data_IF_584615083874
#
_entry.id   IF_584615083874
#
_cell.length_a   1.000
_cell.length_b   1.000
_cell.length_c   1.000
_cell.angle_alpha   90.00
_cell.angle_beta   90.00
_cell.angle_gamma   90.00
#
_symmetry.space_group_name_H-M   'P 1'
#
loop_
_entity.id
_entity.type
_entity.pdbx_description
1 polymer ?
#
# COMPACT_ATOMS: atom_id res chain seq x y z
N UNK A 1 -10.66 -28.25 81.27
CA UNK A 1 -10.75 -28.66 79.98
C UNK A 1 -10.52 -27.83 78.77
N UNK A 2 -9.08 -27.40 78.35
CA UNK A 2 -8.79 -26.43 77.37
C UNK A 2 -9.53 -26.77 76.08
N UNK A 3 -10.24 -26.16 75.32
CA UNK A 3 -10.93 -25.86 74.08
C UNK A 3 -9.18 -25.79 73.31
N UNK A 4 -9.56 -27.34 72.14
CA UNK A 4 -7.93 -27.00 71.05
C UNK A 4 -8.68 -26.57 69.83
N UNK A 5 -8.05 -24.68 69.77
CA UNK A 5 -8.54 -24.15 68.53
C UNK A 5 -8.45 -25.67 67.41
N UNK A 6 -9.27 -25.30 66.38
CA UNK A 6 -9.27 -25.94 65.38
C UNK A 6 -7.94 -24.95 64.24
N UNK A 7 -6.40 -25.02 64.39
CA UNK A 7 -5.83 -24.11 63.50
C UNK A 7 -5.68 -24.71 62.27
N UNK A 8 -5.47 -25.75 61.95
CA UNK A 8 -5.45 -26.88 60.89
C UNK A 8 -6.63 -25.92 59.46
N UNK A 9 -7.84 -25.86 60.06
CA UNK A 9 -8.76 -25.62 58.72
C UNK A 9 -8.90 -24.08 58.18
N UNK A 10 -7.89 -23.43 59.00
CA UNK A 10 -7.93 -22.13 58.35
C UNK A 10 -6.71 -21.56 57.55
N UNK A 11 -5.30 -22.61 57.52
CA UNK A 11 -4.48 -22.98 56.80
C UNK A 11 -4.77 -23.01 55.42
N UNK A 12 -5.65 -24.30 55.10
CA UNK A 12 -5.75 -25.13 53.67
C UNK A 12 -6.86 -24.17 53.45
N UNK A 13 -8.12 -23.80 54.06
CA UNK A 13 -8.18 -22.20 53.63
C UNK A 13 -7.78 -21.02 52.48
N UNK A 14 -6.59 -20.60 53.90
CA UNK A 14 -5.93 -19.64 52.67
C UNK A 14 -5.42 -20.44 51.70
N UNK A 15 -4.29 -21.61 51.95
CA UNK A 15 -3.77 -22.24 50.60
C UNK A 15 -4.60 -22.48 49.44
N UNK A 16 -6.06 -22.47 49.48
CA UNK A 16 -6.65 -23.02 48.41
C UNK A 16 -7.08 -21.45 47.99
N UNK A 17 -7.26 -20.49 48.53
CA UNK A 17 -7.42 -19.01 48.43
C UNK A 17 -6.32 -18.45 47.36
N UNK A 18 -5.08 -18.80 47.58
CA UNK A 18 -4.09 -18.27 46.70
C UNK A 18 -3.57 -19.15 45.72
N UNK A 19 -4.02 -20.19 45.66
CA UNK A 19 -4.15 -20.97 44.74
C UNK A 19 -5.01 -20.57 43.47
N UNK A 20 -6.75 -20.39 44.00
CA UNK A 20 -7.41 -19.68 42.78
C UNK A 20 -6.90 -18.28 42.83
N UNK A 21 -6.35 -17.77 43.31
CA UNK A 21 -5.69 -16.31 42.53
C UNK A 21 -4.92 -16.02 41.62
N UNK A 22 -4.03 -17.21 41.77
CA UNK A 22 -2.65 -17.63 41.27
C UNK A 22 -3.41 -18.03 39.92
N UNK A 23 -4.06 -19.08 39.90
CA UNK A 23 -5.14 -19.67 38.78
C UNK A 23 -5.90 -18.28 37.72
N UNK A 24 -6.26 -17.48 38.83
CA UNK A 24 -7.13 -16.01 38.01
C UNK A 24 -5.82 -15.31 37.80
N UNK A 25 -5.08 -15.21 37.99
CA UNK A 25 -3.95 -13.84 37.61
C UNK A 25 -2.92 -14.97 36.37
N UNK A 26 -3.08 -16.21 36.45
CA UNK A 26 -2.42 -16.48 35.02
C UNK A 26 -2.51 -16.29 33.29
N UNK A 27 -3.73 -15.47 33.18
CA UNK A 27 -3.73 -15.47 32.21
C UNK A 27 -3.08 -13.33 31.56
N UNK A 28 -2.28 -13.05 33.18
CA UNK A 28 -1.88 -11.52 32.79
C UNK A 28 -0.27 -11.80 32.74
N UNK A 29 0.12 -13.11 32.66
CA UNK A 29 1.87 -13.41 32.13
C UNK A 29 2.13 -13.98 30.89
N UNK A 30 0.96 -14.18 29.94
CA UNK A 30 1.37 -14.33 28.36
C UNK A 30 2.82 -13.80 28.08
N UNK A 31 4.01 -14.42 28.31
CA UNK A 31 5.25 -13.61 27.53
C UNK A 31 5.88 -13.69 26.72
N UNK A 32 5.00 -12.73 25.72
CA UNK A 32 5.44 -12.77 24.42
C UNK A 32 7.14 -12.78 23.79
N UNK A 33 7.29 -14.25 23.26
CA UNK A 33 8.67 -13.76 23.04
C UNK A 33 8.96 -13.30 21.80
N UNK A 34 9.00 -11.82 21.60
CA UNK A 34 9.47 -11.48 20.54
C UNK A 34 10.37 -11.16 20.25
N UNK A 35 11.75 -11.41 20.74
CA UNK A 35 13.21 -11.27 20.66
C UNK A 35 13.64 -12.90 20.21
N UNK A 36 14.68 -12.62 19.65
CA UNK A 36 15.51 -13.88 19.20
C UNK A 36 16.84 -13.33 19.57
N UNK A 37 17.97 -13.93 20.13
CA UNK A 37 19.87 -13.54 20.31
C UNK A 37 20.38 -14.33 19.32
N UNK A 38 21.47 -14.16 19.38
CA UNK A 38 22.39 -14.72 18.75
C UNK A 38 22.78 -16.51 18.89
N UNK A 39 22.35 -16.63 20.13
CA UNK A 39 22.56 -18.11 20.56
C UNK A 39 21.42 -18.74 20.22
N UNK A 40 20.24 -18.17 19.76
CA UNK A 40 18.79 -18.69 19.86
C UNK A 40 19.05 -19.12 18.24
N UNK A 41 17.85 -19.94 17.93
CA UNK A 41 16.90 -19.83 16.76
C UNK A 41 15.90 -20.83 16.28
N UNK A 42 15.17 -20.46 15.76
CA UNK A 42 13.87 -20.76 14.94
C UNK A 42 13.87 -21.96 13.95
N UNK A 43 13.20 -23.14 14.03
CA UNK A 43 13.47 -24.28 13.99
C UNK A 43 11.98 -24.61 13.33
N UNK A 44 12.18 -25.15 11.95
CA UNK A 44 10.81 -25.77 11.55
C UNK A 44 10.11 -26.96 12.50
N UNK A 45 11.33 -28.20 12.96
CA UNK A 45 10.55 -28.46 14.09
C UNK A 45 10.18 -27.99 15.22
N UNK A 46 10.92 -27.49 15.39
CA UNK A 46 10.54 -27.11 17.17
C UNK A 46 9.22 -25.95 17.41
N UNK A 47 8.27 -25.85 16.04
CA UNK A 47 7.47 -25.05 16.42
C UNK A 47 7.24 -23.82 17.27
N UNK A 48 8.81 -23.29 17.11
CA UNK A 48 8.72 -21.93 17.70
C UNK A 48 8.34 -20.84 16.90
N UNK A 49 7.94 -20.12 17.84
CA UNK A 49 7.57 -18.75 16.77
C UNK A 49 7.95 -17.24 17.91
N UNK A 50 7.83 -16.03 17.09
CA UNK A 50 7.56 -14.99 17.68
C UNK A 50 7.02 -14.11 17.79
N UNK A 51 6.06 -13.77 18.83
CA UNK A 51 5.04 -13.05 18.49
C UNK A 51 4.88 -11.86 19.31
N UNK A 52 4.48 -10.99 18.27
CA UNK A 52 4.79 -9.19 18.72
C UNK A 52 4.06 -8.56 20.12
N UNK A 53 4.44 -7.89 20.88
CA UNK A 53 3.79 -7.41 22.19
C UNK A 53 2.35 -6.73 21.25
N UNK A 54 1.18 -7.28 22.42
CA UNK A 54 -0.29 -6.93 22.53
C UNK A 54 -0.19 -8.42 21.35
N UNK A 55 0.39 -9.37 21.05
CA UNK A 55 -0.19 -10.54 20.14
C UNK A 55 -1.20 -10.18 18.64
N UNK A 56 -0.29 -9.15 18.44
CA UNK A 56 -1.37 -8.97 16.95
C UNK A 56 -0.86 -10.00 15.92
N UNK A 57 1.04 -9.69 15.84
CA UNK A 57 1.62 -10.47 14.76
C UNK A 57 2.16 -11.67 15.16
N UNK A 58 2.90 -12.67 14.52
CA UNK A 58 3.25 -14.15 14.81
C UNK A 58 4.48 -14.27 13.76
N UNK A 59 5.65 -14.58 13.77
CA UNK A 59 6.73 -14.69 12.82
C UNK A 59 6.96 -16.21 13.14
N UNK A 60 7.03 -17.12 11.98
CA UNK A 60 7.13 -18.55 11.98
C UNK A 60 7.56 -19.21 10.55
N UNK A 61 7.64 -20.10 10.55
CA UNK A 61 7.23 -21.50 9.49
C UNK A 61 5.87 -21.25 9.17
N UNK A 62 5.77 -22.01 8.03
CA UNK A 62 4.38 -21.94 7.47
C UNK A 62 4.99 -22.98 6.37
N UNK A 63 4.07 -23.88 5.95
CA UNK A 63 3.67 -24.08 4.56
C UNK A 63 2.06 -24.11 3.78
N UNK A 64 1.78 -23.64 2.66
CA UNK A 64 0.76 -23.27 2.21
C UNK A 64 -0.38 -24.75 2.06
N UNK A 65 -1.24 -24.61 1.60
CA UNK A 65 -2.42 -25.52 1.78
C UNK A 65 -2.06 -26.24 0.25
N UNK A 66 -1.99 -27.43 -0.42
CA UNK A 66 -1.53 -27.69 -1.61
C UNK A 66 -0.19 -28.10 -1.58
N UNK A 67 1.00 -27.11 -1.09
CA UNK A 67 2.52 -27.27 -1.71
C UNK A 67 3.26 -27.84 -0.54
N UNK A 68 4.29 -28.54 -1.14
CA UNK A 68 5.52 -29.43 -0.81
C UNK A 68 6.74 -28.38 0.08
N UNK A 69 6.25 -27.01 -0.20
CA UNK A 69 7.67 -25.77 -0.02
C UNK A 69 7.00 -24.69 1.33
N UNK A 70 8.34 -25.09 2.27
CA UNK A 70 8.27 -24.17 3.17
C UNK A 70 8.69 -22.67 3.41
N UNK A 71 7.77 -22.07 3.99
CA UNK A 71 8.35 -20.50 3.97
C UNK A 71 8.14 -19.81 5.93
N UNK A 72 9.78 -19.06 5.25
CA UNK A 72 9.14 -17.98 7.12
C UNK A 72 7.96 -16.89 6.47
N UNK A 73 7.63 -16.43 7.62
CA UNK A 73 6.51 -15.30 7.48
C UNK A 73 6.12 -14.62 8.79
N UNK A 74 5.43 -13.72 8.64
CA UNK A 74 4.55 -13.13 9.52
C UNK A 74 3.12 -13.19 9.02
N UNK A 75 2.00 -13.61 9.93
CA UNK A 75 0.45 -13.29 9.90
C UNK A 75 -0.03 -12.70 11.15
N UNK A 76 -1.63 -12.78 10.87
CA UNK A 76 -2.40 -11.95 12.29
C UNK A 76 -2.64 -13.18 13.08
N UNK A 77 -2.23 -13.30 14.09
CA UNK A 77 -2.26 -14.10 15.57
C UNK A 77 -3.60 -14.22 15.65
N UNK A 78 -4.16 -13.52 16.02
CA UNK A 78 -5.77 -13.60 16.16
C UNK A 78 -6.92 -13.83 15.18
N UNK A 79 -6.00 -14.20 13.98
CA UNK A 79 -7.54 -14.22 12.52
C UNK A 79 -8.11 -15.46 12.51
N UNK A 80 -9.14 -15.70 12.22
CA UNK A 80 -9.68 -17.58 12.31
C UNK A 80 -8.68 -17.67 11.18
N UNK A 81 -8.68 -17.18 10.01
CA UNK A 81 -7.63 -17.94 9.02
C UNK A 81 -6.36 -17.29 8.96
N UNK A 82 -5.20 -18.03 8.58
CA UNK A 82 -4.18 -17.66 8.65
C UNK A 82 -4.07 -16.43 7.65
N UNK A 83 -3.93 -15.24 7.81
CA UNK A 83 -3.23 -14.54 7.05
C UNK A 83 -1.89 -13.96 7.04
N UNK A 84 -1.56 -14.39 6.15
CA UNK A 84 0.26 -13.40 5.76
C UNK A 84 0.29 -12.39 5.65
N UNK A 85 1.10 -11.51 6.07
CA UNK A 85 1.35 -9.96 5.89
C UNK A 85 2.88 -10.24 5.33
N UNK A 86 3.61 -11.22 5.44
CA UNK A 86 5.21 -10.49 5.27
C UNK A 86 5.49 -12.41 4.90
N UNK A 87 6.30 -12.46 3.61
CA UNK A 87 7.21 -13.48 3.40
C UNK A 87 8.35 -13.30 2.91
N UNK A 88 9.80 -13.66 3.94
CA UNK A 88 10.97 -13.88 4.38
C UNK A 88 11.36 -14.09 2.84
N UNK A 89 11.54 -15.40 2.48
CA UNK A 89 11.70 -16.04 1.44
C UNK A 89 11.10 -16.71 -0.17
N UNK A 90 10.22 -15.56 -0.24
CA UNK A 90 9.07 -16.22 -1.25
C UNK A 90 9.36 -16.55 -2.48
N UNK A 91 10.39 -16.24 -3.17
CA UNK A 91 10.96 -16.66 -3.96
C UNK A 91 12.52 -17.81 -3.82
N UNK A 92 12.43 -18.32 -3.17
CA UNK A 92 13.58 -19.17 -2.35
C UNK A 92 13.00 -20.08 -1.49
N UNK A 93 12.01 -20.73 -1.79
CA UNK A 93 11.32 -21.73 -0.42
C UNK A 93 12.02 -22.91 -0.46
N UNK A 94 11.75 -23.41 0.84
CA UNK A 94 12.96 -24.43 1.59
C UNK A 94 11.72 -25.64 0.79
N UNK A 95 12.70 -26.39 0.25
CA UNK A 95 12.12 -27.64 -0.37
C UNK A 95 11.68 -28.81 0.83
N UNK A 96 12.44 -28.91 1.86
CA UNK A 96 11.82 -29.67 3.08
C UNK A 96 11.06 -29.00 4.35
N UNK A 97 10.80 -29.83 5.52
CA UNK A 97 10.40 -29.61 6.46
C UNK A 97 11.47 -28.89 7.20
N UNK A 98 12.36 -29.00 6.67
CA UNK A 98 14.29 -28.71 7.43
C UNK A 98 14.44 -27.32 7.17
N UNK A 99 13.90 -26.02 8.07
CA UNK A 99 14.65 -25.04 7.77
C UNK A 99 15.00 -24.30 9.56
N UNK A 100 16.30 -23.28 9.58
CA UNK A 100 16.64 -22.98 10.70
C UNK A 100 16.96 -21.01 10.58
N UNK A 101 16.29 -20.15 10.90
CA UNK A 101 16.41 -19.08 10.98
C UNK A 101 17.37 -19.27 12.06
N UNK A 102 18.31 -18.13 12.19
CA UNK A 102 19.58 -17.67 13.35
C UNK A 102 19.99 -16.92 12.77
N UNK A 103 20.89 -15.95 13.72
CA UNK A 103 22.06 -15.27 13.84
C UNK A 103 23.47 -15.37 13.19
N UNK A 104 23.67 -15.00 11.98
CA UNK A 104 25.05 -15.81 11.86
C UNK A 104 25.81 -14.75 11.11
N UNK A 105 27.52 -14.54 11.96
CA UNK A 105 27.98 -13.37 11.87
C UNK A 105 27.46 -11.76 11.86
N UNK A 106 26.28 -11.73 12.75
CA UNK A 106 25.72 -10.29 12.89
C UNK A 106 24.61 -10.24 11.36
N UNK A 107 24.39 -10.92 10.69
CA UNK A 107 23.43 -10.93 9.89
C UNK A 107 22.58 -12.04 9.93
N UNK A 108 20.86 -11.72 9.60
CA UNK A 108 20.16 -12.53 9.94
C UNK A 108 20.10 -13.63 8.63
N UNK A 109 20.17 -15.05 9.13
CA UNK A 109 20.53 -16.14 8.12
C UNK A 109 19.27 -17.36 7.70
N UNK A 110 18.47 -17.64 6.99
CA UNK A 110 17.70 -18.79 6.52
C UNK A 110 18.52 -19.62 6.30
N UNK A 111 18.72 -20.85 6.82
CA UNK A 111 19.18 -22.17 6.29
C UNK A 111 18.24 -23.21 5.91
N UNK A 112 18.80 -23.81 5.29
CA UNK A 112 17.85 -25.11 4.52
C UNK A 112 18.61 -26.14 5.18
N UNK A 113 17.81 -27.65 4.49
CA UNK A 113 18.58 -29.47 5.01
C UNK A 113 19.93 -29.46 4.77
N UNK A 114 20.44 -28.52 3.45
CA UNK A 114 21.90 -29.28 3.37
C UNK A 114 22.96 -27.94 4.03
N UNK A 115 22.47 -27.18 5.14
CA UNK A 115 23.05 -26.25 5.65
C UNK A 115 23.30 -24.61 5.12
N UNK A 116 22.57 -24.74 3.34
CA UNK A 116 22.73 -23.48 2.77
C UNK A 116 21.97 -22.71 3.01
N UNK A 117 22.61 -21.18 2.74
CA UNK A 117 22.09 -20.22 2.98
C UNK A 117 20.53 -20.56 2.06
N UNK A 118 19.60 -19.96 2.18
CA UNK A 118 18.21 -19.93 1.03
C UNK A 118 18.01 -18.21 0.80
N UNK A 119 18.01 -17.77 2.27
CA UNK A 119 17.58 -16.13 2.61
C UNK A 119 18.78 -15.33 3.58
N UNK A 120 18.80 -14.18 3.17
CA UNK A 120 19.90 -13.51 4.28
C UNK A 120 19.41 -12.05 4.13
N UNK A 121 19.37 -11.71 5.11
CA UNK A 121 19.38 -9.46 4.88
C UNK A 121 20.45 -8.91 4.48
N UNK A 122 21.75 -9.58 4.29
CA UNK A 122 22.92 -9.17 2.90
C UNK A 122 23.52 -7.97 4.04
N UNK A 123 23.32 -7.70 5.37
CA UNK A 123 23.75 -6.63 6.14
C UNK A 123 25.47 -7.20 5.58
N UNK A 124 26.40 -6.13 5.57
CA UNK A 124 27.53 -5.81 4.86
C UNK A 124 28.53 -5.92 6.32
N UNK A 125 29.69 -6.86 6.78
CA UNK A 125 30.23 -6.70 7.92
C UNK A 125 31.08 -5.23 8.38
N UNK A 126 29.91 -4.58 8.87
CA UNK A 126 30.55 -3.22 9.62
C UNK A 126 30.96 -3.62 10.97
N UNK A 127 31.90 -2.64 11.72
CA UNK A 127 33.00 -2.86 12.75
C UNK A 127 31.65 -3.32 13.92
N UNK A 128 31.52 -4.22 13.59
CA UNK A 128 29.87 -4.17 14.97
C UNK A 128 30.76 -5.04 16.19
N UNK A 129 31.31 -4.45 17.58
CA UNK A 129 31.50 -4.51 18.09
C UNK A 129 30.42 -5.53 19.41
N UNK A 130 28.92 -4.93 19.30
CA UNK A 130 27.91 -4.65 19.83
C UNK A 130 26.92 -6.15 19.61
N UNK A 131 26.39 -6.64 20.16
CA UNK A 131 25.54 -8.21 20.04
C UNK A 131 24.44 -7.39 19.27
N UNK A 132 24.03 -8.39 18.46
CA UNK A 132 22.81 -7.90 17.46
C UNK A 132 21.36 -8.92 18.15
N UNK A 133 20.35 -8.59 17.89
CA UNK A 133 18.98 -9.20 18.04
C UNK A 133 18.08 -8.98 16.70
N UNK A 134 17.38 -9.66 16.50
CA UNK A 134 16.18 -9.96 16.12
C UNK A 134 15.38 -9.76 16.50
N UNK A 135 14.33 -8.88 16.35
CA UNK A 135 13.12 -8.31 17.39
C UNK A 135 11.81 -8.10 16.20
N UNK A 136 10.32 -8.87 16.37
CA UNK A 136 9.18 -8.80 16.00
C UNK A 136 8.34 -7.36 16.84
N UNK A 137 8.41 -6.35 16.22
CA UNK A 137 7.63 -5.13 17.02
C UNK A 137 6.00 -5.28 17.06
N UNK A 138 5.66 -4.38 17.44
CA UNK A 138 4.06 -4.35 17.65
C UNK A 138 3.12 -4.18 16.45
N UNK A 139 3.80 -3.37 15.62
CA UNK A 139 3.50 -2.98 14.18
C UNK A 139 3.94 -3.87 13.38
N UNK A 140 4.46 -5.08 13.99
CA UNK A 140 4.47 -6.08 12.84
C UNK A 140 6.00 -6.10 12.24
N UNK A 141 6.63 -5.04 12.35
CA UNK A 141 8.18 -5.05 11.59
C UNK A 141 8.73 -5.92 12.68
N UNK A 142 9.71 -6.93 11.87
CA UNK A 142 10.55 -7.45 11.95
C UNK A 142 12.28 -6.44 11.65
N UNK A 143 12.87 -6.53 12.99
CA UNK A 143 13.98 -5.47 12.72
C UNK A 143 15.27 -6.57 13.29
N UNK A 144 16.35 -6.18 12.70
CA UNK A 144 17.58 -6.39 13.18
C UNK A 144 18.76 -5.09 13.72
N UNK A 145 18.60 -4.95 15.05
CA UNK A 145 19.26 -4.13 15.89
C UNK A 145 20.19 -4.79 16.76
N UNK A 146 20.98 -3.26 17.20
CA UNK A 146 21.79 -3.98 18.40
C UNK A 146 21.26 -3.64 19.54
N UNK A 147 21.50 -5.02 20.33
CA UNK A 147 20.92 -5.27 21.74
C UNK A 147 20.86 -4.23 22.31
N UNK A 148 21.98 -2.71 22.75
CA UNK A 148 21.70 -1.72 23.62
C UNK A 148 20.98 -0.70 23.20
N UNK A 149 20.81 -0.51 21.75
CA UNK A 149 19.93 0.15 20.63
C UNK A 149 18.43 0.09 20.82
N UNK A 150 17.66 0.54 21.43
CA UNK A 150 16.51 0.55 21.14
C UNK A 150 15.33 1.17 19.90
N UNK A 151 15.87 2.37 19.60
CA UNK A 151 15.74 3.51 18.84
C UNK A 151 15.77 3.01 17.33
N UNK A 152 14.73 3.69 16.81
CA UNK A 152 14.12 2.85 15.35
C UNK A 152 15.74 3.51 14.18
N UNK A 153 15.80 4.39 14.47
CA UNK A 153 17.50 4.92 14.01
C UNK A 153 18.51 4.45 13.54
N UNK A 154 18.79 3.17 14.66
CA UNK A 154 19.77 1.88 15.01
C UNK A 154 19.33 0.24 14.06
N UNK A 155 18.21 0.89 13.61
CA UNK A 155 17.84 -0.48 13.21
C UNK A 155 19.09 -0.90 11.80
N UNK A 156 19.57 -1.70 12.11
CA UNK A 156 20.44 -2.22 11.00
C UNK A 156 19.62 -2.58 9.34
N UNK A 157 18.35 -3.37 9.75
CA UNK A 157 17.64 -3.85 8.84
C UNK A 157 16.40 -4.00 9.47
N UNK A 158 15.22 -3.78 8.14
CA UNK A 158 13.92 -3.87 9.18
C UNK A 158 12.70 -4.60 7.59
N UNK A 159 12.20 -5.59 8.23
CA UNK A 159 10.92 -5.98 6.95
C UNK A 159 10.05 -4.94 6.10
N UNK A 160 9.96 -4.00 6.90
CA UNK A 160 9.18 -2.88 6.00
C UNK A 160 9.94 -1.98 5.60
N UNK A 161 11.04 -2.42 5.06
CA UNK A 161 11.39 -1.40 3.38
C UNK A 161 11.38 -2.51 2.29
N UNK A 162 11.40 -4.42 2.71
CA UNK A 162 11.18 -5.28 2.02
C UNK A 162 9.66 -5.87 1.68
N UNK A 163 8.43 -5.14 1.92
CA UNK A 163 7.21 -5.42 1.62
C UNK A 163 7.24 -6.68 0.58
N UNK A 164 5.93 -7.83 0.82
CA UNK A 164 5.27 -8.48 0.20
C UNK A 164 4.26 -7.98 -1.31
N UNK A 165 3.25 -8.77 -1.09
CA UNK A 165 1.71 -8.00 -1.48
C UNK A 165 1.24 -7.23 -0.45
N UNK A 166 1.36 -6.94 0.49
CA UNK A 166 0.89 -6.32 1.58
C UNK A 166 1.51 -5.02 2.38
N UNK A 167 0.59 -4.06 2.58
CA UNK A 167 0.92 -2.55 3.22
C UNK A 167 -0.01 -2.71 4.85
N UNK A 168 0.64 -2.89 5.90
CA UNK A 168 0.62 -3.12 7.01
C UNK A 168 0.52 -1.63 7.69
N UNK A 169 -0.19 -0.90 8.77
CA UNK A 169 0.32 0.45 9.06
C UNK A 169 1.34 0.40 9.68
N UNK A 170 1.36 2.05 9.46
CA UNK A 170 2.63 2.55 9.79
C UNK A 170 3.87 2.09 8.64
N UNK A 171 3.58 0.83 8.01
CA UNK A 171 4.73 0.96 6.80
C UNK A 171 4.33 2.28 5.71
N UNK A 172 5.36 2.27 4.83
CA UNK A 172 5.80 3.46 4.00
C UNK A 172 6.15 2.76 2.41
N UNK A 173 4.90 3.57 1.58
CA UNK A 173 4.66 2.70 0.33
C UNK A 173 5.13 3.78 -1.02
N UNK A 174 6.43 3.10 -1.35
CA UNK A 174 7.12 4.53 -1.70
C UNK A 174 8.30 4.52 -2.04
N UNK A 175 8.96 6.16 -2.27
CA UNK A 175 10.46 6.37 -2.39
C UNK A 175 10.59 6.74 -0.85
N UNK A 176 12.47 6.29 -0.60
CA UNK A 176 13.27 6.49 0.28
C UNK A 176 14.06 7.31 -0.71
N UNK A 177 13.96 8.58 -0.12
CA UNK A 177 14.96 9.41 -1.35
C UNK A 177 16.84 9.34 -0.97
N UNK A 178 16.90 9.16 0.27
CA UNK A 178 17.59 9.23 1.32
C UNK A 178 19.07 7.92 0.58
N UNK A 179 18.18 6.52 0.31
CA UNK A 179 18.38 5.16 -0.16
C UNK A 179 18.26 5.13 -1.66
N UNK A 180 17.20 5.83 -1.97
CA UNK A 180 17.29 5.43 -3.58
C UNK A 180 16.03 3.81 -4.09
N UNK A 181 15.58 3.75 -2.52
CA UNK A 181 14.33 2.63 -2.92
C UNK A 181 13.51 3.07 -2.78
N UNK A 182 12.51 2.32 -3.90
CA UNK A 182 11.06 2.16 -3.98
C UNK A 182 10.40 1.36 -3.27
N UNK A 183 9.44 0.85 -2.20
CA UNK A 183 8.83 0.44 -1.67
C UNK A 183 8.17 0.13 -2.01
N UNK A 184 7.35 -1.14 -2.65
CA UNK A 184 5.97 -1.69 -3.74
C UNK A 184 5.18 -2.73 -3.23
N UNK A 185 4.20 -3.42 -3.80
CA UNK A 185 4.25 -4.54 -3.41
C UNK A 185 3.64 -5.10 -4.60
N UNK A 186 4.00 -6.45 -5.01
CA UNK A 186 3.59 -7.38 -5.87
C UNK A 186 2.91 -9.00 -4.96
N UNK A 187 1.96 -8.91 -5.85
CA UNK A 187 1.01 -9.99 -6.18
C UNK A 187 1.60 -11.27 -5.32
N UNK A 188 0.98 -12.24 -4.55
CA UNK A 188 1.32 -13.54 -4.64
C UNK A 188 0.88 -14.48 -5.91
N UNK A 189 1.64 -15.71 -6.66
CA UNK A 189 1.64 -15.98 -7.87
C UNK A 189 0.53 -17.10 -8.05
N UNK A 190 -0.34 -17.00 -7.14
CA UNK A 190 -1.64 -17.64 -6.84
C UNK A 190 -1.93 -17.93 -5.37
N UNK A 191 -3.41 -17.98 -5.02
CA UNK A 191 -3.90 -18.34 -3.83
C UNK A 191 -2.74 -19.02 -2.79
N UNK A 192 -2.13 -20.24 -2.97
CA UNK A 192 -1.09 -21.23 -2.32
C UNK A 192 0.11 -20.66 -2.69
N UNK A 193 0.45 -20.01 -3.59
CA UNK A 193 1.77 -19.87 -3.63
C UNK A 193 2.12 -18.64 -3.45
N UNK A 194 3.18 -18.33 -2.67
CA UNK A 194 3.61 -16.65 -1.95
C UNK A 194 4.69 -16.14 -2.81
N UNK A 195 5.13 -16.81 -4.20
CA UNK A 195 6.42 -16.36 -4.79
C UNK A 195 5.56 -15.32 -5.60
N UNK A 196 6.82 -14.51 -5.97
CA UNK A 196 6.48 -13.18 -7.00
C UNK A 196 5.09 -13.27 -8.05
N UNK A 197 4.20 -12.93 -8.21
CA UNK A 197 3.20 -12.67 -8.88
C UNK A 197 3.67 -11.78 -10.59
N UNK A 198 2.37 -11.54 -11.02
CA UNK A 198 2.35 -10.78 -12.22
C UNK A 198 2.59 -9.32 -11.87
N UNK A 199 1.65 -8.90 -11.05
CA UNK A 199 0.84 -7.94 -10.53
C UNK A 199 1.30 -6.90 -9.50
N UNK A 200 1.98 -5.77 -10.15
CA UNK A 200 2.86 -4.68 -8.82
C UNK A 200 1.93 -3.18 -8.92
N UNK A 201 2.20 -3.41 -7.30
CA UNK A 201 1.63 -1.63 -7.21
C UNK A 201 2.93 -0.61 -6.77
N UNK A 202 3.20 0.46 -7.62
CA UNK A 202 4.49 0.99 -7.22
C UNK A 202 4.06 2.67 -7.74
N UNK A 203 4.69 3.73 -6.47
CA UNK A 203 4.53 4.61 -7.11
C UNK A 203 5.78 4.88 -7.98
N UNK A 204 5.28 5.63 -9.01
CA UNK A 204 5.80 6.08 -10.38
C UNK A 204 6.83 7.94 -9.80
N UNK A 205 7.72 8.19 -9.84
CA UNK A 205 7.80 9.56 -9.69
C UNK A 205 8.35 10.55 -11.24
N UNK A 206 8.16 9.66 -11.77
CA UNK A 206 8.54 10.19 -13.31
C UNK A 206 7.74 10.95 -14.20
N UNK A 207 7.04 11.42 -13.64
CA UNK A 207 5.79 12.06 -14.29
C UNK A 207 5.98 13.49 -13.65
N UNK A 208 4.76 14.46 -14.06
CA UNK A 208 4.74 15.64 -13.93
C UNK A 208 4.26 15.75 -12.20
N UNK A 209 3.17 14.45 -11.59
CA UNK A 209 3.01 14.41 -10.29
C UNK A 209 3.44 12.88 -9.79
N UNK A 210 4.18 12.30 -8.75
CA UNK A 210 3.90 11.26 -8.35
C UNK A 210 2.74 10.33 -8.45
N UNK A 211 2.46 9.23 -8.95
CA UNK A 211 1.17 8.36 -9.20
C UNK A 211 1.74 7.01 -8.70
N UNK A 212 0.70 6.68 -8.58
CA UNK A 212 0.58 4.90 -7.77
C UNK A 212 -0.12 4.20 -9.13
N UNK A 213 0.49 3.39 -9.70
CA UNK A 213 0.41 2.11 -10.82
C UNK A 213 0.28 0.57 -10.80
N UNK A 214 -1.02 0.26 -10.84
CA UNK A 214 -0.73 -1.24 -11.46
C UNK A 214 -0.74 -1.71 -12.63
N UNK A 215 0.55 -2.61 -12.41
CA UNK A 215 1.44 -2.94 -13.76
C UNK A 215 1.28 -4.29 -13.75
N UNK A 216 0.93 -4.99 -14.99
CA UNK A 216 0.69 -6.18 -15.21
C UNK A 216 2.23 -6.67 -15.68
N UNK A 217 3.22 -7.73 -15.20
CA UNK A 217 4.51 -7.93 -16.41
C UNK A 217 4.10 -9.32 -16.57
N UNK A 218 3.24 -9.62 -16.94
CA UNK A 218 2.97 -11.07 -17.48
C UNK A 218 3.85 -11.07 -19.34
N UNK A 219 4.31 -12.47 -18.98
CA UNK A 219 5.60 -12.88 -20.25
C UNK A 219 6.28 -11.60 -20.18
N UNK A 220 6.97 -11.01 -19.32
CA UNK A 220 8.01 -9.90 -19.22
C UNK A 220 7.74 -8.56 -19.84
N UNK A 221 6.12 -8.28 -20.35
CA UNK A 221 6.19 -7.50 -20.82
C UNK A 221 5.25 -6.06 -19.74
N UNK A 222 5.67 -4.98 -19.54
CA UNK A 222 5.04 -4.03 -18.76
C UNK A 222 3.94 -3.29 -19.37
N UNK A 223 2.58 -3.78 -18.58
CA UNK A 223 1.63 -3.17 -18.85
C UNK A 223 1.05 -2.30 -17.96
N UNK A 224 0.95 -1.19 -17.67
CA UNK A 224 -0.12 -0.41 -16.94
C UNK A 224 -1.35 -0.73 -17.21
N UNK A 225 -1.94 -0.83 -16.00
CA UNK A 225 -3.51 -1.45 -16.10
C UNK A 225 -4.18 -0.45 -14.96
N UNK A 226 -3.74 -0.07 -14.26
CA UNK A 226 -4.71 1.19 -13.66
C UNK A 226 -4.06 2.14 -12.99
N UNK A 227 -4.43 3.10 -12.77
CA UNK A 227 -3.42 4.64 -12.15
C UNK A 227 -4.61 5.09 -10.99
N UNK A 228 -4.05 5.20 -9.72
CA UNK A 228 -4.74 5.60 -9.02
C UNK A 228 -4.47 7.19 -8.75
N UNK A 229 -4.62 8.10 -9.80
CA UNK A 229 -3.89 9.53 -9.86
C UNK A 229 -2.80 9.88 -9.00
N UNK A 230 -2.82 11.22 -8.99
CA UNK A 230 -1.50 11.70 -8.31
C UNK A 230 -2.76 12.24 -6.83
N UNK A 231 -1.67 12.32 -5.85
CA UNK A 231 -2.54 12.99 -4.67
C UNK A 231 -2.85 14.37 -4.44
N UNK A 232 -3.74 14.77 -4.53
CA UNK A 232 -4.65 16.44 -4.31
C UNK A 232 -4.41 16.82 -2.95
N UNK A 233 -4.14 16.30 -2.31
CA UNK A 233 -3.87 17.19 -1.03
C UNK A 233 -4.89 16.61 0.19
N UNK A 234 -5.35 15.62 -0.36
CA UNK A 234 -6.54 15.22 0.82
C UNK A 234 -6.64 13.37 0.08
N UNK A 235 -6.32 12.97 -0.93
CA UNK A 235 -6.47 11.74 -1.35
C UNK A 235 -5.63 11.39 -2.58
N UNK A 236 -6.01 10.52 -3.24
CA UNK A 236 -5.38 10.09 -4.89
C UNK A 236 -6.49 10.38 -5.57
N UNK A 237 -6.61 10.90 -6.67
CA UNK A 237 -7.45 11.39 -7.47
C UNK A 237 -8.19 9.92 -7.79
N UNK A 238 -8.12 8.71 -8.14
CA UNK A 238 -8.20 7.49 -8.71
C UNK A 238 -8.74 6.80 -7.18
N UNK A 239 -8.71 7.01 -6.78
CA UNK A 239 -9.28 6.00 -5.19
C UNK A 239 -9.65 7.25 -4.15
N UNK A 240 -10.97 7.90 -4.96
CA UNK A 240 -11.86 8.68 -3.52
C UNK A 240 -11.97 7.51 -2.36
N UNK A 241 -11.43 8.29 -1.52
CA UNK A 241 -11.29 8.07 -0.19
C UNK A 241 -12.24 8.19 1.06
N UNK A 242 -12.99 7.38 1.88
CA UNK A 242 -14.59 7.32 2.42
C UNK A 242 -13.24 8.76 3.34
N UNK A 243 -13.90 9.81 3.54
CA UNK A 243 -13.49 10.97 4.07
C UNK A 243 -14.50 10.52 5.80
N UNK A 244 -13.88 10.54 6.58
CA UNK A 244 -14.25 10.41 8.40
C UNK A 244 -14.46 8.94 8.98
N UNK A 245 -13.47 8.84 8.38
CA UNK A 245 -13.43 7.12 9.17
C UNK A 245 -12.67 7.42 10.73
N UNK A 246 -12.98 6.79 11.93
CA UNK A 246 -12.83 7.27 13.57
C UNK A 246 -11.64 6.25 13.68
N UNK A 247 -11.27 5.36 12.81
CA UNK A 247 -10.27 4.09 13.45
C UNK A 247 -9.13 4.01 12.16
N UNK A 248 -8.94 4.82 11.89
CA UNK A 248 -7.97 5.06 10.69
C UNK A 248 -7.35 6.31 10.24
N UNK A 249 -5.88 6.93 10.10
CA UNK A 249 -5.83 8.11 9.28
C UNK A 249 -4.65 7.84 8.42
N UNK A 250 -4.87 8.32 7.52
CA UNK A 250 -3.95 8.06 6.00
C UNK A 250 -3.12 9.65 5.87
N UNK A 251 -1.77 9.21 5.37
CA UNK A 251 -1.10 10.85 4.67
C UNK A 251 -0.03 9.85 3.38
N UNK A 252 -0.02 11.19 2.77
CA UNK A 252 1.19 11.12 2.02
C UNK A 252 2.15 11.93 2.38
N UNK A 253 3.28 11.45 2.38
CA UNK A 253 4.25 12.56 2.72
C UNK A 253 5.53 12.99 1.53
N UNK A 254 5.59 13.69 0.77
CA UNK A 254 6.61 14.26 0.09
C UNK A 254 7.43 15.21 0.16
N UNK A 255 8.52 15.02 0.69
CA UNK A 255 9.34 16.23 1.28
C UNK A 255 10.81 15.79 0.44
N UNK A 256 11.99 16.66 1.29
CA UNK A 256 13.47 16.19 0.77
C UNK A 256 13.83 14.71 1.26
N UNK A 257 13.19 13.70 2.33
CA UNK A 257 13.90 12.37 2.58
C UNK A 257 13.08 11.45 1.88
N UNK A 258 11.28 11.44 1.91
CA UNK A 258 10.31 10.82 1.14
C UNK A 258 9.24 11.35 0.23
N UNK A 259 9.59 10.14 -0.52
CA UNK A 259 7.48 10.01 -1.53
C UNK A 259 7.11 8.93 -0.99
N UNK A 260 6.29 9.05 -0.04
CA UNK A 260 5.78 7.47 0.52
C UNK A 260 4.10 8.13 1.02
N UNK A 261 3.41 6.91 0.58
CA UNK A 261 1.69 6.72 1.53
C UNK A 261 1.99 5.86 2.73
N UNK A 262 1.81 6.29 3.90
CA UNK A 262 1.09 5.67 4.90
C UNK A 262 -0.16 6.02 5.43
N UNK A 263 -0.46 4.50 6.06
CA UNK A 263 -1.39 4.86 7.21
C UNK A 263 -1.60 4.70 9.02
N UNK A 264 -2.22 4.81 9.60
CA UNK A 264 -2.20 4.46 11.34
C UNK A 264 -3.94 4.01 11.27
N UNK A 265 -3.53 3.01 12.69
CA UNK A 265 -4.92 2.70 13.13
C UNK A 265 -4.93 3.94 14.33
N UNK A 266 -6.27 4.46 14.32
CA UNK A 266 -6.56 5.07 15.18
C UNK A 266 -7.27 4.41 16.91
N UNK A 267 -8.03 3.07 15.90
CA UNK A 267 -8.36 2.04 16.72
C UNK A 267 -7.76 0.72 16.90
N UNK A 268 -6.65 0.70 17.82
CA UNK A 268 -5.72 -0.75 17.83
C UNK A 268 -6.47 -2.19 18.29
N UNK A 269 -7.93 -1.54 18.52
CA UNK A 269 -8.75 -3.05 17.77
C UNK A 269 -9.54 -3.79 16.59
N UNK A 270 -9.61 -2.66 15.84
CA UNK A 270 -9.48 -3.13 14.52
C UNK A 270 -8.48 -2.91 13.39
N UNK A 271 -7.97 -4.02 12.37
CA UNK A 271 -7.30 -4.04 12.13
C UNK A 271 -7.24 -3.82 10.23
N UNK A 272 -6.54 -3.24 9.65
CA UNK A 272 -6.74 -2.90 8.11
C UNK A 272 -5.54 -3.21 7.35
N UNK A 273 -5.67 -3.09 6.20
CA UNK A 273 -4.25 -3.89 5.16
C UNK A 273 -4.94 -3.41 4.01
N UNK A 274 -3.83 -2.84 3.08
CA UNK A 274 -3.81 -2.83 1.46
C UNK A 274 -3.07 -4.13 1.02
N UNK A 275 -3.70 -4.76 -0.17
CA UNK A 275 -3.07 -6.32 -0.50
C UNK A 275 -3.14 -5.74 -1.64
N UNK A 276 -2.43 -6.48 -2.95
CA UNK A 276 -2.52 -6.57 -4.35
C UNK A 276 -2.46 -8.05 -4.29
N UNK A 277 -3.58 -8.60 -5.25
CA UNK A 277 -3.78 -9.96 -5.61
C UNK A 277 -3.67 -9.65 -7.22
N UNK A 278 -4.15 -10.59 -7.93
CA UNK A 278 -3.46 -11.11 -9.49
C UNK A 278 -4.08 -9.78 -10.46
N UNK A 279 -5.83 -9.23 -9.46
CA UNK A 279 -5.93 -8.39 -10.52
C UNK A 279 -6.11 -7.23 -9.69
N UNK A 280 -6.13 -6.96 -8.37
CA UNK A 280 -6.56 -5.73 -7.65
C UNK A 280 -5.64 -5.52 -6.63
N UNK A 281 -6.21 -4.03 -6.41
CA UNK A 281 -5.33 -3.72 -4.88
C UNK A 281 -6.45 -3.75 -3.78
N UNK A 282 -6.67 -4.06 -3.16
CA UNK A 282 -7.66 -4.25 -2.31
C UNK A 282 -7.59 -3.66 -0.74
N UNK A 283 -7.93 -3.02 -0.35
CA UNK A 283 -8.29 -2.79 1.44
C UNK A 283 -8.99 -3.76 1.89
N UNK A 284 -8.60 -4.25 2.97
CA UNK A 284 -9.51 -5.37 3.49
C UNK A 284 -9.16 -4.76 5.12
N UNK A 285 -9.94 -5.00 5.79
CA UNK A 285 -10.69 -4.33 7.16
C UNK A 285 -11.16 -5.68 7.56
N UNK A 286 -10.30 -5.78 9.22
CA UNK A 286 -11.08 -7.22 9.72
C UNK A 286 -11.48 -6.37 11.37
N UNK A 287 -12.79 -6.37 11.86
CA UNK A 287 -13.15 -5.87 13.14
C UNK A 287 -13.47 -7.43 13.72
N UNK A 288 -12.60 -7.75 15.10
CA UNK A 288 -12.78 -8.66 15.90
C UNK A 288 -13.82 -8.81 16.50
N UNK A 289 -15.01 -10.01 16.70
CA UNK A 289 -14.46 -11.13 16.18
C UNK A 289 -15.13 -11.86 14.94
N UNK A 290 -15.41 -11.06 14.25
CA UNK A 290 -16.11 -11.12 12.99
C UNK A 290 -14.64 -12.78 11.99
N UNK A 291 -15.42 -13.52 11.24
CA UNK A 291 -15.21 -14.62 10.98
C UNK A 291 -14.22 -14.38 9.66
N UNK A 292 -14.79 -12.69 9.33
CA UNK A 292 -13.56 -13.37 6.98
C UNK A 292 -13.19 -11.69 8.06
N UNK A 293 -12.38 -10.90 6.22
CA UNK A 293 -11.75 -9.82 6.53
C UNK A 293 -13.00 -9.28 5.67
N UNK A 294 -13.35 -7.90 5.60
CA UNK A 294 -14.23 -7.38 5.36
C UNK A 294 -13.64 -6.52 3.48
N UNK A 295 -13.95 -6.53 2.83
CA UNK A 295 -13.42 -5.90 1.41
C UNK A 295 -14.43 -4.62 1.30
N UNK A 296 -13.22 -3.23 2.27
CA UNK A 296 -13.50 -2.17 2.00
C UNK A 296 -13.80 -1.49 1.06
N UNK A 297 -12.77 -1.43 0.08
CA UNK A 297 -13.14 -1.35 -1.55
C UNK A 297 -12.16 -1.97 -2.20
N UNK A 298 -11.66 -2.10 -3.95
CA UNK A 298 -10.75 -2.41 -4.70
C UNK A 298 -10.55 -1.94 -5.40
N UNK A 299 -9.71 -2.30 -6.41
CA UNK A 299 -9.25 -1.40 -6.79
C UNK A 299 -8.71 -1.71 -8.42
N UNK A 300 -9.25 -1.97 -9.60
CA UNK A 300 -10.25 -1.38 -10.39
C UNK A 300 -11.75 -1.93 -9.82
N UNK A 301 -12.10 -0.47 -9.16
CA UNK A 301 -13.86 -0.72 -8.55
C UNK A 301 -14.77 -0.74 -9.45
N UNK A 302 -14.58 -0.58 -11.21
CA UNK A 302 -15.62 -0.36 -12.21
C UNK A 302 -14.84 -0.39 -13.53
N UNK A 303 -15.57 -0.40 -14.61
CA UNK A 303 -15.54 -0.01 -16.11
C UNK A 303 -14.80 1.19 -16.56
N UNK A 304 -14.44 2.11 -15.08
CA UNK A 304 -13.73 3.30 -16.28
C UNK A 304 -12.30 3.47 -15.51
N UNK A 305 -11.92 2.72 -14.34
CA UNK A 305 -10.81 2.23 -13.82
C UNK A 305 -9.61 1.93 -14.65
N UNK A 306 -9.82 1.15 -15.63
CA UNK A 306 -9.09 0.52 -16.61
C UNK A 306 -8.29 2.07 -17.68
N UNK A 307 -6.93 2.02 -17.98
CA UNK A 307 -6.23 2.67 -18.28
C UNK A 307 -6.92 3.49 -19.69
N UNK A 308 -7.30 2.10 -20.74
CA UNK A 308 -7.28 2.22 -22.09
C UNK A 308 -9.11 2.10 -22.59
N UNK A 309 -10.05 2.53 -21.69
CA UNK A 309 -11.28 1.76 -22.05
C UNK A 309 -11.21 3.53 -23.37
N UNK A 310 -11.12 4.32 -22.40
CA UNK A 310 -11.25 5.67 -23.31
C UNK A 310 -10.57 6.38 -23.84
N UNK A 311 -10.30 6.77 -25.13
CA UNK A 311 -8.96 7.07 -25.38
C UNK A 311 -8.93 8.68 -25.32
N UNK A 312 -7.69 9.31 -26.07
CA UNK A 312 -7.62 10.75 -26.09
C UNK A 312 -9.08 11.64 -26.34
N UNK A 313 -8.67 13.03 -25.14
CA UNK A 313 -9.83 13.85 -24.90
C UNK A 313 -11.05 13.76 -25.09
N UNK A 314 -11.62 12.13 -24.51
CA UNK A 314 -12.30 11.70 -23.95
C UNK A 314 -12.44 11.41 -22.30
N UNK A 315 -13.44 11.01 -21.57
CA UNK A 315 -13.72 10.66 -19.78
C UNK A 315 -15.00 9.88 -20.07
N UNK A 316 -14.21 8.41 -19.24
CA UNK A 316 -15.41 7.43 -18.76
C UNK A 316 -16.17 8.71 -17.69
N UNK A 317 -17.96 7.98 -17.94
CA UNK A 317 -18.87 8.40 -16.99
C UNK A 317 -19.36 6.70 -16.67
N UNK A 318 -19.63 6.35 -15.51
CA UNK A 318 -20.86 5.44 -15.28
C UNK A 318 -22.38 5.91 -15.46
N UNK A 319 -22.26 6.76 -15.27
CA UNK A 319 -24.04 7.75 -15.25
C UNK A 319 -24.39 7.50 -16.89
N UNK A 320 -23.48 7.57 -18.25
CA UNK A 320 -23.61 7.42 -19.54
C UNK A 320 -23.33 6.12 -20.49
N UNK A 321 -24.77 6.15 -21.50
CA UNK A 321 -24.37 5.05 -22.25
C UNK A 321 -23.94 5.38 -23.81
N UNK A 322 -23.02 5.18 -24.58
CA UNK A 322 -21.91 4.90 -23.84
C UNK A 322 -20.88 5.51 -22.66
N UNK A 323 -20.04 4.70 -21.87
CA UNK A 323 -19.40 5.32 -20.47
C UNK A 323 -18.43 5.96 -21.32
N UNK A 324 -17.99 6.26 -22.23
CA UNK A 324 -17.00 7.06 -23.13
C UNK A 324 -17.56 8.31 -23.64
N UNK A 325 -17.61 9.13 -23.13
CA UNK A 325 -17.86 10.32 -23.81
C UNK A 325 -16.59 11.54 -24.24
N UNK A 326 -17.09 12.20 -25.15
CA UNK A 326 -15.88 13.47 -25.74
C UNK A 326 -16.02 14.32 -25.39
N UNK A 327 -14.84 15.38 -24.90
CA UNK A 327 -15.18 16.44 -23.93
C UNK A 327 -15.92 17.24 -24.87
N UNK A 328 -16.86 18.53 -23.90
CA UNK A 328 -17.42 19.20 -25.03
C UNK A 328 -16.03 20.29 -26.23
N UNK A 329 -16.47 20.44 -27.10
CA UNK A 329 -15.28 21.12 -28.25
C UNK A 329 -15.00 19.88 -28.94
N UNK A 330 -15.48 18.49 -28.67
CA UNK A 330 -14.48 17.75 -29.31
C UNK A 330 -15.20 16.98 -30.26
N UNK A 331 -15.41 15.67 -30.91
CA UNK A 331 -15.92 15.05 -31.55
C UNK A 331 -15.41 13.64 -31.54
N UNK A 332 -15.59 12.21 -31.89
CA UNK A 332 -14.82 11.33 -32.32
C UNK A 332 -14.45 11.04 -33.46
N UNK A 333 -13.03 10.31 -33.03
CA UNK A 333 -11.81 10.31 -33.88
C UNK A 333 -12.65 9.62 -35.17
N UNK A 334 -13.02 8.73 -34.56
CA UNK A 334 -13.45 7.33 -35.67
C UNK A 334 -15.51 7.51 -35.02
N UNK A 335 -16.19 7.93 -35.43
CA UNK A 335 -17.40 7.66 -35.91
C UNK A 335 -17.92 6.72 -35.39
N UNK A 336 -17.52 5.30 -36.74
CA UNK A 336 -18.47 4.35 -36.55
C UNK A 336 -17.78 3.50 -35.70
N UNK A 337 -16.67 3.41 -35.44
CA UNK A 337 -16.05 2.58 -34.06
C UNK A 337 -16.35 2.96 -32.93
N UNK A 338 -17.15 4.53 -32.40
CA UNK A 338 -18.00 5.35 -31.10
C UNK A 338 -19.19 4.70 -30.99
N UNK A 339 -19.84 4.69 -32.34
CA UNK A 339 -21.44 3.94 -32.35
C UNK A 339 -21.32 2.80 -32.20
N UNK A 340 -20.60 1.62 -32.30
CA UNK A 340 -20.13 0.58 -31.99
C UNK A 340 -19.32 0.56 -30.85
N UNK A 341 -19.56 1.75 -29.82
CA UNK A 341 -19.12 1.87 -28.60
C UNK A 341 -17.36 1.41 -28.00
N UNK A 342 -17.17 1.61 -29.28
CA UNK A 342 -15.45 1.60 -28.99
C UNK A 342 -14.92 3.10 -29.06
N UNK A 343 -14.34 2.77 -27.83
CA UNK A 343 -14.03 4.89 -27.36
C UNK A 343 -12.45 4.84 -27.77
N UNK A 344 -11.69 3.79 -27.69
CA UNK A 344 -10.18 3.47 -28.27
C UNK A 344 -9.41 4.50 -28.34
N UNK A 345 -10.04 5.22 -29.83
CA UNK A 345 -9.21 5.77 -30.77
C UNK A 345 -9.34 7.57 -29.80
N UNK A 346 -10.90 7.85 -28.70
CA UNK A 346 -11.03 8.84 -28.12
C UNK A 346 -11.27 10.07 -28.97
N UNK A 347 -11.08 11.55 -28.85
CA UNK A 347 -11.84 12.25 -29.72
C UNK A 347 -10.83 13.60 -30.27
N UNK A 348 -11.33 14.31 -31.16
CA UNK A 348 -10.39 15.26 -31.75
C UNK A 348 -11.46 16.49 -31.80
N UNK A 349 -10.78 17.40 -31.29
CA UNK A 349 -10.77 18.99 -31.55
C UNK A 349 -11.87 19.40 -32.54
N UNK A 350 -13.11 19.89 -32.55
CA UNK A 350 -13.96 20.74 -33.54
C UNK A 350 -13.59 21.24 -33.78
N UNK A 351 -13.20 22.31 -33.45
CA UNK A 351 -11.97 23.63 -33.67
C UNK A 351 -11.18 23.93 -33.51
N UNK A 352 -9.83 24.18 -34.33
CA UNK A 352 -8.84 24.48 -34.29
C UNK A 352 -8.15 25.64 -33.23
N UNK A 353 -7.05 25.02 -31.91
CA UNK A 353 -6.99 26.40 -31.10
C UNK A 353 -6.37 27.53 -31.52
N UNK A 354 -6.77 28.70 -31.19
CA UNK A 354 -6.36 30.14 -31.89
C UNK A 354 -5.09 31.06 -31.06
N UNK A 355 -4.58 30.33 -29.80
CA UNK A 355 -4.18 30.74 -29.00
C UNK A 355 -4.15 31.67 -28.16
N UNK A 356 -4.40 33.11 -29.04
CA UNK A 356 -4.58 34.15 -28.46
C UNK A 356 -6.54 34.62 -28.08
N UNK A 357 -7.28 33.61 -28.47
CA UNK A 357 -8.71 33.88 -28.43
C UNK A 357 -9.47 32.88 -27.73
N UNK A 358 -8.42 31.40 -27.22
CA UNK A 358 -8.79 30.32 -26.53
C UNK A 358 -9.58 30.89 -25.17
N UNK A 359 -9.88 30.18 -24.65
CA UNK A 359 -10.21 30.06 -23.08
C UNK A 359 -10.15 28.32 -22.64
N UNK A 360 -11.69 28.09 -21.26
CA UNK A 360 -11.34 26.92 -20.84
C UNK A 360 -12.72 26.27 -20.53
N UNK A 361 -12.77 25.06 -20.67
CA UNK A 361 -13.89 24.36 -20.33
C UNK A 361 -13.41 23.62 -18.81
N UNK A 362 -14.59 24.07 -18.16
CA UNK A 362 -14.30 23.95 -16.72
C UNK A 362 -15.24 22.63 -16.77
N UNK A 363 -14.10 21.44 -16.30
CA UNK A 363 -14.65 20.14 -15.83
C UNK A 363 -14.73 19.83 -14.49
N UNK A 364 -16.17 19.30 -14.04
CA UNK A 364 -15.82 19.11 -12.55
C UNK A 364 -16.28 17.84 -12.36
N UNK A 365 -15.67 17.27 -11.12
CA UNK A 365 -15.73 15.78 -10.78
C UNK A 365 -14.78 14.80 -11.43
N UNK A 366 -13.73 14.92 -11.96
CA UNK A 366 -12.55 14.52 -12.99
C UNK A 366 -11.44 13.79 -11.96
N UNK A 367 -11.12 12.93 -12.46
CA UNK A 367 -9.96 12.42 -12.34
C UNK A 367 -8.77 12.62 -12.82
N UNK A 368 -7.85 13.25 -12.51
CA UNK A 368 -6.61 13.98 -13.47
C UNK A 368 -6.12 13.27 -14.15
N UNK A 369 -6.00 13.77 -15.83
CA UNK A 369 -5.22 13.13 -16.93
C UNK A 369 -3.85 12.12 -16.70
N UNK A 370 -3.41 11.57 -17.00
CA UNK A 370 -1.99 11.25 -17.11
C UNK A 370 -0.94 11.80 -17.05
N UNK A 371 -0.34 12.02 -15.85
CA UNK A 371 0.96 13.45 -15.46
C UNK A 371 2.08 13.22 -16.40
N UNK A 372 2.34 11.95 -17.38
CA UNK A 372 3.55 11.71 -18.06
C UNK A 372 4.00 13.36 -18.88
N UNK A 373 2.66 14.10 -19.61
CA UNK A 373 3.28 15.03 -19.96
C UNK A 373 2.70 16.35 -19.48
N UNK A 374 2.39 16.09 -17.90
CA UNK A 374 2.07 17.30 -17.17
C UNK A 374 3.57 17.98 -16.68
N UNK A 375 3.31 19.25 -16.43
CA UNK A 375 4.47 19.98 -15.69
C UNK A 375 3.70 20.70 -14.43
N UNK A 376 4.71 21.16 -13.63
CA UNK A 376 3.96 21.13 -12.14
C UNK A 376 4.27 22.48 -11.44
N UNK A 377 3.91 23.45 -11.35
CA UNK A 377 4.41 24.25 -10.35
C UNK A 377 3.87 24.82 -8.84
N UNK A 378 4.57 24.30 -7.66
CA UNK A 378 3.62 24.61 -6.61
C UNK A 378 3.26 25.66 -5.78
N UNK A 379 3.63 26.77 -6.39
CA UNK A 379 3.42 28.30 -5.69
C UNK A 379 2.46 28.97 -6.69
N UNK A 380 1.55 28.79 -7.29
CA UNK A 380 1.03 29.62 -8.47
C UNK A 380 -0.34 29.15 -7.66
N UNK A 381 -1.30 30.35 -7.87
CA UNK A 381 -2.88 30.42 -7.83
C UNK A 381 -3.50 29.67 -9.16
N UNK A 382 -4.74 29.42 -8.87
CA UNK A 382 -5.39 29.67 -9.95
C UNK A 382 -5.43 30.31 -11.48
N UNK A 383 -5.40 31.40 -10.69
CA UNK A 383 -5.38 32.97 -11.86
C UNK A 383 -4.18 32.93 -12.55
N UNK A 384 -3.06 32.63 -12.12
CA UNK A 384 -1.50 32.44 -12.60
C UNK A 384 -1.27 31.31 -13.53
N UNK A 385 -1.84 30.33 -12.73
CA UNK A 385 -2.42 29.06 -13.71
C UNK A 385 -3.06 29.17 -15.09
N UNK A 386 -3.98 29.82 -15.15
CA UNK A 386 -4.94 29.72 -16.07
C UNK A 386 -4.11 31.23 -17.18
N UNK A 387 -3.30 31.80 -16.85
CA UNK A 387 -2.97 32.96 -17.76
C UNK A 387 -1.21 32.64 -17.91
N UNK A 388 -0.70 31.80 -17.55
CA UNK A 388 0.01 30.94 -18.12
C UNK A 388 0.28 29.77 -18.57
N UNK A 389 -1.41 28.63 -18.78
CA UNK A 389 -1.94 28.57 -19.56
C UNK A 389 -2.01 28.89 -21.23
N UNK A 390 -2.69 30.15 -20.56
CA UNK A 390 -3.18 30.60 -22.56
C UNK A 390 -1.82 31.68 -22.78
N UNK A 391 -0.91 31.69 -22.31
CA UNK A 391 0.68 32.02 -22.55
C UNK A 391 1.40 30.92 -23.10
N UNK A 392 0.89 30.22 -23.32
CA UNK A 392 1.90 28.86 -23.28
C UNK A 392 0.69 28.28 -25.18
N UNK A 393 0.73 28.27 -26.30
CA UNK A 393 0.17 27.95 -27.07
C UNK A 393 0.13 26.16 -26.92
N UNK A 394 0.96 25.87 -26.51
CA UNK A 394 1.19 24.42 -26.59
C UNK A 394 0.90 23.55 -25.29
N UNK A 395 -0.18 24.09 -24.00
CA UNK A 395 -0.88 24.03 -22.95
C UNK A 395 -2.36 23.50 -23.71
N UNK A 396 -2.87 22.52 -23.32
CA UNK A 396 -4.05 22.17 -23.49
C UNK A 396 -5.04 21.64 -22.83
N UNK A 397 -4.66 22.05 -20.94
CA UNK A 397 -5.33 22.21 -20.27
C UNK A 397 -4.60 22.19 -18.52
N UNK A 398 -5.17 22.88 -18.12
CA UNK A 398 -4.69 22.68 -16.45
C UNK A 398 -5.37 22.05 -15.29
N UNK A 399 -5.29 22.33 -13.84
CA UNK A 399 -5.95 21.89 -12.62
C UNK A 399 -4.71 22.17 -11.15
N UNK A 400 -5.64 22.83 -10.22
CA UNK A 400 -4.37 23.02 -8.75
C UNK A 400 -4.20 21.44 -8.57
N UNK A 401 -2.95 21.22 -7.71
CA UNK A 401 -2.41 20.89 -7.78
C UNK A 401 -2.83 19.68 -5.83
N UNK A 402 -3.21 21.08 -5.09
CA UNK A 402 -3.54 20.61 -4.02
C UNK A 402 -4.47 21.36 -3.76
N UNK A 403 -5.71 20.75 -3.66
CA UNK A 403 -7.24 21.25 -3.28
C UNK A 403 -7.86 21.85 -2.06
N UNK A 404 -7.08 21.62 -1.30
CA UNK A 404 -6.91 22.32 0.40
C UNK A 404 -7.01 24.03 0.22
N UNK A 405 -7.65 24.09 1.50
CA UNK A 405 -7.23 25.93 1.61
C UNK A 405 -8.03 27.12 0.81
N UNK A 406 -8.77 26.41 -0.23
CA UNK A 406 -8.98 27.20 -1.53
C UNK A 406 -8.68 27.33 -2.69
N UNK A 407 -7.36 26.27 -3.18
CA UNK A 407 -6.42 25.60 -3.85
C UNK A 407 -5.26 26.24 -4.34
N UNK A 408 -4.13 25.55 -3.95
CA UNK A 408 -2.97 25.73 -4.25
C UNK A 408 -1.71 24.78 -5.05
N UNK A 409 -1.01 25.98 -6.21
CA UNK A 409 -0.19 25.00 -6.67
C UNK A 409 -0.70 24.82 -8.66
N UNK A 410 -0.20 24.78 -9.51
CA UNK A 410 -0.82 24.53 -10.99
C UNK A 410 -0.16 23.66 -11.34
N UNK A 411 -1.11 22.64 -11.97
CA UNK A 411 -0.80 21.21 -12.76
C UNK A 411 -0.93 21.97 -14.35
N UNK A 412 0.04 21.48 -15.00
CA UNK A 412 -0.32 21.78 -16.79
C UNK A 412 -0.09 20.96 -17.58
N UNK A 413 -1.23 20.59 -18.63
CA UNK A 413 -0.67 19.29 -19.29
C UNK A 413 -0.35 20.19 -20.93
N UNK A 414 0.56 19.39 -21.88
CA UNK A 414 1.18 19.65 -23.22
C UNK A 414 0.52 18.42 -23.55
N UNK A 415 0.26 18.81 -24.82
CA UNK A 415 -0.73 16.91 -26.16
C UNK A 415 -1.48 16.71 -25.20
N UNK A 416 -2.08 15.53 -25.53
CA UNK A 416 -3.16 14.60 -25.74
C UNK A 416 -3.42 14.65 -23.93
N UNK A 417 -4.82 14.64 -23.89
CA UNK A 417 -5.47 14.20 -22.42
C UNK A 417 -5.35 12.66 -22.61
N UNK A 418 -5.31 11.99 -21.60
CA UNK A 418 -5.40 10.43 -21.59
C UNK A 418 -6.41 10.30 -20.11
N UNK A 419 -7.02 8.73 -20.21
CA UNK A 419 -6.79 8.01 -19.02
C UNK A 419 -8.18 9.39 -17.87
N UNK A 420 -8.83 10.35 -18.34
CA UNK A 420 -10.06 10.85 -17.43
C UNK A 420 -11.06 9.95 -17.23
N UNK A 421 -11.37 9.99 -16.28
CA UNK A 421 -12.33 9.53 -15.38
C UNK A 421 -13.47 10.69 -14.92
N UNK A 422 -14.87 10.62 -14.73
CA UNK A 422 -15.74 11.33 -14.15
C UNK A 422 -16.46 10.54 -13.03
N UNK A 423 -16.55 11.54 -11.58
CA UNK A 423 -17.26 10.87 -10.59
C UNK A 423 -18.47 11.20 -10.48
N UNK A 424 -19.60 10.61 -9.96
CA UNK A 424 -20.68 11.11 -9.08
C UNK A 424 -20.49 12.13 -8.09
N UNK A 425 -19.70 11.85 -6.87
CA UNK A 425 -19.32 12.72 -5.86
C UNK A 425 -17.22 12.51 -6.03
N UNK A 426 -17.37 13.46 -5.07
CA UNK A 426 -15.77 13.75 -4.97
C UNK A 426 -14.75 14.51 -6.28
N UNK A 427 -13.85 14.00 -6.72
CA UNK A 427 -13.07 13.99 -7.42
C UNK A 427 -12.29 15.74 -7.72
N UNK A 428 -11.87 16.36 -8.65
CA UNK A 428 -11.39 17.55 -8.65
C UNK A 428 -11.55 18.39 -10.07
N UNK A 429 -11.55 19.94 -9.88
CA UNK A 429 -11.90 20.66 -11.13
C UNK A 429 -10.76 20.19 -12.38
N UNK A 430 -11.03 20.06 -13.72
CA UNK A 430 -10.52 19.88 -15.14
C UNK A 430 -10.32 21.45 -16.03
N UNK A 431 -9.42 22.28 -16.31
CA UNK A 431 -9.51 23.30 -16.77
C UNK A 431 -9.18 22.79 -18.30
N UNK A 432 -10.39 22.44 -19.32
CA UNK A 432 -9.72 22.17 -20.95
C UNK A 432 -9.67 23.23 -22.07
N UNK A 433 -8.50 23.35 -22.24
CA UNK A 433 -8.45 24.64 -23.55
C UNK A 433 -9.33 24.28 -24.57
N UNK A 434 -10.29 25.45 -25.30
CA UNK A 434 -10.82 25.50 -25.76
C UNK A 434 -10.81 26.35 -26.87
N UNK A 435 -11.11 26.45 -28.15
CA UNK A 435 -11.49 28.03 -29.19
C UNK A 435 -12.69 28.80 -28.45
N UNK A 436 -12.50 30.12 -28.09
CA UNK A 436 -13.68 30.75 -27.91
C UNK A 436 -15.11 30.14 -28.39
N UNK A 437 -14.91 30.29 -30.08
CA UNK A 437 -16.09 29.39 -30.63
C UNK A 437 -17.29 28.39 -30.12
N UNK A 438 -16.51 27.67 -29.37
CA UNK A 438 -16.98 26.29 -28.82
C UNK A 438 -17.18 26.81 -27.46
N UNK A 439 -16.84 27.37 -26.70
CA UNK A 439 -17.35 28.01 -25.59
C UNK A 439 -18.92 28.40 -25.23
N UNK A 440 -19.20 28.82 -26.13
CA UNK A 440 -20.75 29.70 -26.20
C UNK A 440 -20.69 30.78 -26.25
#
# INVERSE_FOLDING_TARGET
MKRVKNIYHHYTFSFLLVFLVLILFHPALSIYVNTMSSSESLTTSSNRTLVSPGGVFELGFFKPLGRSRWYLGIWYKKAPWKTYAWVANRDNPLSSSIGTLKISGNNLVLLGQSTNTVWSTNLTRGNARSPVIAELLPNGNFVIRHSNNKDSSGFLWQSFDFPTDTLLPEMKLGYDLKTGRNRFLTSWKGSDDPSSGNFVYKLDIRRGLPEFILINQFLNQRVETQRSGPWNGIEFSGIPEVQGLNYMVYNYTENSEEIAYSFHMTNQSIYSRLTVSELTLDRLTWIPPSRDWSLFWTLPTDVCDPLYLCGSYSYCDLITSPNCNCIRGFVPKNPQQWDLRDGTQGCVRTTQMSCGRDGFLRLNNMNLPDTKTATVDRTMDVKKCEERCLSDCNCTSFAIADVRNGGLGCVFWTGELVAIRKFAVGGQDLYVRLNAADLG
#
